data_IF_314406790532
#
_entry.id   IF_314406790532
#
_cell.length_a   1.000
_cell.length_b   1.000
_cell.length_c   1.000
_cell.angle_alpha   90.00
_cell.angle_beta   90.00
_cell.angle_gamma   90.00
#
_symmetry.space_group_name_H-M   'P 1'
#
loop_
_entity.id
_entity.type
_entity.pdbx_description
1 polymer ?
#
# COMPACT_ATOMS: atom_id res chain seq x y z
N UNK A 1 -13.42 25.43 -5.66
CA UNK A 1 -12.74 24.14 -5.32
C UNK A 1 -13.52 23.14 -6.55
N UNK A 2 -13.27 22.30 -7.21
CA UNK A 2 -13.79 21.55 -7.89
C UNK A 2 -13.74 20.09 -7.63
N UNK A 3 -14.46 19.83 -7.11
CA UNK A 3 -13.95 17.85 -6.21
C UNK A 3 -14.61 17.64 -7.52
N UNK A 4 -13.54 16.17 -7.92
CA UNK A 4 -13.83 15.34 -9.06
C UNK A 4 -14.05 14.08 -8.28
N UNK A 5 -15.30 13.58 -8.86
CA UNK A 5 -15.74 12.34 -8.63
C UNK A 5 -15.24 11.23 -9.54
N UNK A 6 -15.01 9.75 -9.64
CA UNK A 6 -14.97 9.17 -11.07
C UNK A 6 -15.40 7.84 -10.53
N UNK A 7 -15.00 6.74 -11.18
CA UNK A 7 -15.45 5.33 -10.88
C UNK A 7 -14.55 4.58 -11.54
N UNK A 8 -13.01 3.89 -11.14
CA UNK A 8 -12.70 2.46 -11.57
C UNK A 8 -12.87 1.97 -11.91
N UNK A 9 -12.77 1.37 -12.90
CA UNK A 9 -13.52 -0.58 -13.34
C UNK A 9 -12.32 -1.24 -13.50
N UNK A 10 -12.12 -2.10 -12.88
CA UNK A 10 -11.01 -3.48 -12.72
C UNK A 10 -11.56 -4.39 -13.22
N UNK A 11 -10.87 -5.23 -14.24
CA UNK A 11 -11.39 -6.77 -15.05
C UNK A 11 -10.05 -7.49 -14.73
N UNK A 12 -10.25 -8.94 -13.81
CA UNK A 12 -9.74 -9.71 -13.91
C UNK A 12 -10.32 -10.85 -14.25
N UNK A 13 -9.53 -11.74 -15.37
CA UNK A 13 -9.43 -13.03 -16.14
C UNK A 13 -9.23 -14.05 -15.50
N UNK A 14 -9.57 -15.12 -14.66
CA UNK A 14 -8.58 -16.37 -14.77
C UNK A 14 -7.20 -15.63 -13.76
N UNK A 15 -8.14 -14.74 -13.07
CA UNK A 15 -6.67 -13.93 -11.70
C UNK A 15 -7.63 -13.60 -10.26
N UNK A 16 -6.89 -13.68 -9.55
CA UNK A 16 -7.57 -13.16 -8.10
C UNK A 16 -6.24 -12.09 -8.04
N UNK A 17 -6.64 -10.51 -7.89
CA UNK A 17 -6.09 -9.38 -7.90
C UNK A 17 -6.12 -9.03 -6.55
N UNK A 18 -7.22 -9.31 -5.89
CA UNK A 18 -7.02 -9.23 -4.29
C UNK A 18 -7.15 -10.53 -3.31
N UNK A 19 -6.21 -11.20 -2.93
CA UNK A 19 -6.80 -12.31 -2.04
C UNK A 19 -6.98 -11.67 -0.96
N UNK A 20 -7.28 -12.91 0.34
CA UNK A 20 -7.46 -12.75 1.37
C UNK A 20 -6.31 -13.50 2.31
N UNK A 21 -6.49 -14.23 3.50
CA UNK A 21 -5.37 -14.94 3.84
C UNK A 21 -5.44 -16.61 3.64
N UNK A 22 -6.55 -16.57 3.07
CA UNK A 22 -6.61 -18.18 2.49
C UNK A 22 -6.36 -18.02 0.89
N UNK A 23 -5.66 -17.26 0.35
CA UNK A 23 -5.38 -16.94 -1.02
C UNK A 23 -6.71 -16.84 -2.03
N UNK A 24 -8.01 -17.02 -0.78
CA UNK A 24 -9.32 -17.00 -2.14
C UNK A 24 -9.63 -15.16 -2.51
N UNK A 25 -10.29 -14.82 -3.33
CA UNK A 25 -10.55 -13.61 -3.83
C UNK A 25 -11.50 -12.93 -2.37
N UNK A 26 -10.97 -11.68 -1.58
CA UNK A 26 -11.87 -11.15 -0.95
C UNK A 26 -12.97 -10.98 -0.79
N UNK A 27 -13.72 -11.35 0.66
CA UNK A 27 -15.35 -11.29 -0.02
C UNK A 27 -15.67 -11.09 1.67
N UNK A 28 -17.20 -10.15 1.82
CA UNK A 28 -18.06 -10.33 2.78
C UNK A 28 -18.46 -11.16 2.99
N UNK A 29 -18.97 -11.12 4.52
CA UNK A 29 -19.31 -12.17 5.57
C UNK A 29 -20.89 -13.14 4.58
N UNK A 30 -21.42 -11.89 3.78
CA UNK A 30 -22.77 -12.41 2.39
C UNK A 30 -21.98 -13.01 1.29
N UNK A 31 -20.86 -13.19 1.49
CA UNK A 31 -20.20 -13.64 -0.08
C UNK A 31 -19.99 -12.89 -1.20
N UNK A 32 -19.96 -11.14 -1.14
CA UNK A 32 -19.96 -9.99 -1.99
C UNK A 32 -18.04 -10.34 -2.24
N UNK A 33 -17.81 -10.49 -3.39
CA UNK A 33 -16.70 -9.96 -3.43
C UNK A 33 -16.17 -8.83 -3.65
N UNK A 34 -15.05 -8.54 -3.21
CA UNK A 34 -14.35 -6.93 -3.28
C UNK A 34 -12.83 -7.03 -3.47
N UNK A 35 -12.93 -5.57 -4.35
CA UNK A 35 -11.49 -5.11 -4.06
C UNK A 35 -10.86 -4.31 -3.35
N UNK A 36 -9.99 -4.55 -2.23
CA UNK A 36 -9.83 -2.99 -1.22
C UNK A 36 -8.84 -1.88 -1.89
N UNK A 37 -9.30 -0.85 -1.38
CA UNK A 37 -8.75 0.43 -1.83
C UNK A 37 -6.96 0.50 -1.73
N UNK A 38 -6.47 -0.11 -0.41
CA UNK A 38 -4.83 -0.75 -0.62
C UNK A 38 -4.39 -1.74 -1.65
N UNK A 39 -5.33 -2.38 -2.35
CA UNK A 39 -4.61 -3.39 -3.07
C UNK A 39 -4.63 -2.23 -4.98
N UNK A 40 -5.76 -1.23 -4.73
CA UNK A 40 -5.80 -0.62 -5.96
C UNK A 40 -4.56 0.14 -5.81
N UNK A 41 -4.31 0.98 -4.32
CA UNK A 41 -2.78 2.16 -4.44
C UNK A 41 -2.03 1.38 -4.36
N UNK A 42 -1.66 0.21 -4.42
CA UNK A 42 -0.29 -0.88 -4.43
C UNK A 42 0.20 -0.70 -5.59
N UNK A 43 -0.51 -0.90 -7.06
CA UNK A 43 0.37 -0.93 -7.82
C UNK A 43 0.61 0.57 -8.95
N UNK A 44 -0.63 1.81 -8.21
CA UNK A 44 0.01 3.29 -8.71
C UNK A 44 1.51 3.63 -7.46
N UNK A 45 1.76 3.05 -6.66
CA UNK A 45 3.05 3.42 -5.57
C UNK A 45 3.95 2.77 -6.46
N UNK A 46 3.93 1.73 -7.04
CA UNK A 46 4.70 0.50 -7.38
C UNK A 46 5.33 1.06 -8.28
N UNK A 47 4.57 1.89 -9.39
CA UNK A 47 4.58 2.16 -10.40
C UNK A 47 5.42 3.52 -10.45
N UNK A 48 4.78 4.61 -9.23
CA UNK A 48 5.84 5.67 -8.57
C UNK A 48 7.10 5.83 -7.81
N UNK A 49 7.37 4.24 -7.54
CA UNK A 49 8.81 4.02 -7.07
C UNK A 49 9.67 3.29 -8.13
N UNK A 50 9.23 2.86 -9.10
CA UNK A 50 9.70 2.21 -10.31
C UNK A 50 10.34 3.93 -11.05
N UNK A 51 9.69 4.89 -11.08
CA UNK A 51 9.80 5.93 -11.64
C UNK A 51 10.73 7.07 -10.62
N UNK A 52 11.29 6.34 -9.67
CA UNK A 52 12.05 7.36 -8.36
C UNK A 52 11.45 8.31 -7.96
N UNK A 53 9.90 8.41 -7.60
CA UNK A 53 9.55 8.89 -6.57
C UNK A 53 9.63 8.81 -5.21
N UNK A 54 9.45 9.44 -4.57
CA UNK A 54 9.47 9.20 -3.23
C UNK A 54 8.24 8.04 -2.77
N UNK A 55 8.11 7.25 -1.95
CA UNK A 55 7.05 6.33 -1.26
C UNK A 55 7.55 5.85 0.08
N UNK A 56 6.26 6.27 0.89
CA UNK A 56 6.71 6.05 1.97
C UNK A 56 6.09 4.84 2.41
N UNK A 57 4.30 4.34 1.64
CA UNK A 57 4.11 3.43 2.48
C UNK A 57 4.09 2.65 1.48
N UNK A 58 5.47 1.67 1.39
CA UNK A 58 5.55 0.46 -0.05
C UNK A 58 6.78 -0.36 1.19
N UNK A 59 6.25 -1.78 1.28
CA UNK A 59 7.08 -2.66 1.46
C UNK A 59 8.76 -2.36 0.99
N UNK A 60 9.93 -2.39 2.08
CA UNK A 60 11.12 -2.23 1.96
C UNK A 60 11.64 -3.07 3.01
N UNK A 61 13.18 -3.61 2.41
CA UNK A 61 13.93 -4.38 3.42
C UNK A 61 15.26 -3.55 3.70
N UNK A 62 16.20 -4.05 4.49
CA UNK A 62 17.57 -4.07 4.92
C UNK A 62 17.79 -5.43 5.07
N UNK A 63 19.55 -5.33 4.93
CA UNK A 63 20.21 -6.13 5.25
C UNK A 63 20.36 -6.42 6.79
N UNK A 64 20.71 -7.53 7.18
CA UNK A 64 21.42 -7.59 9.16
C UNK A 64 22.18 -8.75 9.20
N UNK A 65 23.24 -8.98 10.05
CA UNK A 65 23.45 -9.70 10.04
C UNK A 65 23.26 -11.18 10.06
N UNK A 66 21.91 -11.94 10.47
CA UNK A 66 21.31 -13.00 9.96
C UNK A 66 20.29 -12.53 9.03
N UNK A 67 20.32 -11.76 8.48
CA UNK A 67 19.76 -12.03 7.12
C UNK A 67 18.77 -10.50 6.77
N UNK A 68 17.67 -10.68 5.78
CA UNK A 68 16.95 -9.77 5.04
C UNK A 68 15.98 -9.80 5.85
N UNK A 69 15.28 -8.42 6.65
CA UNK A 69 14.44 -7.70 7.45
C UNK A 69 13.62 -6.92 6.83
N UNK A 70 12.36 -6.53 6.87
CA UNK A 70 11.42 -5.60 6.43
C UNK A 70 11.60 -4.32 7.30
N UNK A 71 11.80 -3.28 7.04
CA UNK A 71 12.04 -2.15 7.66
C UNK A 71 10.83 -1.72 8.25
N UNK A 72 10.44 -1.21 9.41
CA UNK A 72 9.61 -0.08 9.65
C UNK A 72 9.37 1.14 9.94
N UNK A 73 8.32 1.78 9.98
CA UNK A 73 7.76 3.04 9.46
C UNK A 73 9.37 4.27 9.67
N UNK A 74 9.82 4.09 10.82
CA UNK A 74 10.92 4.99 10.88
C UNK A 74 11.85 4.69 9.93
N UNK A 75 12.36 3.14 10.02
CA UNK A 75 13.51 2.76 9.11
C UNK A 75 13.34 3.22 7.02
N UNK A 76 11.83 2.90 6.73
CA UNK A 76 11.76 3.80 5.77
C UNK A 76 12.07 4.94 5.59
N UNK A 77 10.78 6.11 7.01
CA UNK A 77 11.12 7.27 6.28
C UNK A 77 12.81 8.04 6.18
N UNK A 78 13.75 6.81 7.43
CA UNK A 78 15.09 7.25 7.21
C UNK A 78 16.05 6.57 5.99
N UNK A 79 15.47 5.97 5.28
CA UNK A 79 16.09 5.42 4.01
C UNK A 79 15.81 6.78 2.77
N UNK A 80 15.01 7.15 3.22
CA UNK A 80 14.29 8.56 2.21
C UNK A 80 14.94 9.71 2.29
N UNK A 81 15.26 9.86 4.04
CA UNK A 81 15.17 11.45 4.35
C UNK A 81 16.72 11.39 5.34
N UNK A 82 16.97 10.09 5.77
CA UNK A 82 17.71 10.48 6.96
C UNK A 82 16.99 10.09 8.22
N UNK A 83 17.66 9.69 9.30
CA UNK A 83 17.23 9.45 10.97
C UNK A 83 16.81 10.49 11.03
N UNK A 84 15.67 10.35 11.68
CA UNK A 84 15.42 11.60 13.08
C UNK A 84 15.38 11.50 14.25
N UNK A 85 16.74 12.57 14.25
CA UNK A 85 17.24 12.94 15.88
C UNK A 85 16.40 13.53 16.62
N UNK A 86 16.06 12.87 17.56
CA UNK A 86 15.19 13.39 18.80
C UNK A 86 15.34 15.03 18.90
N UNK A 87 16.29 15.36 19.18
CA UNK A 87 16.53 16.57 19.83
C UNK A 87 16.62 17.58 18.86
N UNK A 88 16.72 17.51 17.15
CA UNK A 88 17.39 18.51 16.49
C UNK A 88 15.91 18.56 15.35
N UNK A 89 15.54 17.32 14.70
CA UNK A 89 14.73 17.18 14.03
C UNK A 89 13.24 17.27 14.42
N UNK A 90 13.02 18.87 13.80
CA UNK A 90 11.40 19.39 14.28
C UNK A 90 10.73 18.81 13.26
N UNK A 91 9.00 18.73 14.28
CA UNK A 91 8.06 17.88 13.51
C UNK A 91 7.44 18.50 12.04
N UNK A 92 8.08 20.15 12.20
CA UNK A 92 8.11 20.50 10.49
C UNK A 92 8.88 20.41 9.26
N UNK A 93 9.81 19.74 9.98
CA UNK A 93 11.17 19.11 9.27
C UNK A 93 10.35 18.41 8.29
N UNK A 94 9.76 16.89 9.61
CA UNK A 94 9.33 15.90 9.41
C UNK A 94 7.83 16.13 8.33
N UNK A 95 7.38 16.80 8.86
CA UNK A 95 6.15 17.15 7.82
C UNK A 95 6.35 17.64 6.38
N UNK A 96 7.61 18.42 6.18
CA UNK A 96 7.54 18.94 5.31
C UNK A 96 8.32 17.72 4.38
N UNK A 97 9.05 16.51 4.75
CA UNK A 97 9.83 15.72 4.35
C UNK A 97 8.51 14.57 3.72
N UNK A 98 7.71 14.50 4.70
CA UNK A 98 6.06 13.41 4.58
C UNK A 98 5.32 14.10 3.06
N UNK A 99 5.94 15.56 3.24
CA UNK A 99 4.29 16.31 2.05
C UNK A 99 5.59 15.93 0.67
N UNK A 100 7.04 15.52 0.67
CA UNK A 100 7.90 15.11 -0.64
C UNK A 100 7.32 13.78 -1.12
N UNK A 101 6.78 12.93 -0.39
CA UNK A 101 6.29 11.55 -0.89
C UNK A 101 4.90 11.48 -1.64
N UNK A 102 4.83 11.15 -2.93
CA UNK A 102 3.93 11.10 -3.67
C UNK A 102 2.53 10.47 -3.04
N UNK A 103 2.83 9.29 -2.74
CA UNK A 103 1.77 8.53 -1.77
C UNK A 103 1.00 9.40 -0.90
N UNK A 104 2.11 10.09 0.07
CA UNK A 104 1.42 10.59 1.09
C UNK A 104 0.02 11.71 0.93
N UNK A 105 1.17 12.92 -0.20
CA UNK A 105 0.05 13.90 -0.77
C UNK A 105 -1.09 13.26 -1.06
N UNK A 106 -1.50 12.20 -2.16
CA UNK A 106 -2.77 11.51 -2.72
C UNK A 106 -2.88 10.62 -1.66
N UNK A 107 -2.93 9.77 -1.03
CA UNK A 107 -3.46 9.06 -0.51
C UNK A 107 -3.43 9.31 1.10
N UNK A 108 -2.35 9.87 1.65
CA UNK A 108 -2.78 10.57 3.13
C UNK A 108 -1.73 9.49 4.00
N UNK A 109 -1.63 10.07 4.70
CA UNK A 109 -0.35 9.37 6.01
C UNK A 109 -0.37 9.38 7.30
N UNK A 110 -1.24 8.19 8.32
CA UNK A 110 -0.43 8.34 9.59
C UNK A 110 1.10 7.62 10.22
N UNK A 111 1.42 9.04 10.36
CA UNK A 111 3.32 8.84 10.56
C UNK A 111 3.47 9.05 11.98
N UNK A 112 3.40 7.45 12.71
CA UNK A 112 3.36 7.30 14.25
C UNK A 112 4.87 6.55 14.86
N UNK A 113 5.66 7.81 14.97
CA UNK A 113 6.96 7.26 15.92
C UNK A 113 6.98 8.36 16.89
N UNK A 114 8.11 7.73 17.35
CA UNK A 114 8.35 8.12 18.96
C UNK A 114 8.61 9.92 18.77
N UNK A 115 7.73 11.12 19.58
CA UNK A 115 8.03 12.29 19.47
C UNK A 115 7.33 12.72 18.41
N UNK A 116 6.55 12.32 16.81
CA UNK A 116 5.83 12.24 15.72
C UNK A 116 4.51 11.68 15.93
N UNK A 117 3.95 12.41 15.94
CA UNK A 117 2.24 11.21 15.57
C UNK A 117 1.81 12.69 14.56
N UNK A 118 1.44 12.26 13.40
CA UNK A 118 1.41 13.18 12.51
C UNK A 118 0.50 12.53 11.54
N UNK A 119 -1.04 13.20 11.61
CA UNK A 119 -2.05 12.42 10.28
C UNK A 119 -2.00 13.64 9.27
N UNK A 120 -2.24 13.08 7.87
CA UNK A 120 -2.26 13.93 6.69
C UNK A 120 -3.29 13.22 5.89
N UNK A 121 -4.38 14.23 5.67
CA UNK A 121 -5.42 13.69 4.88
C UNK A 121 -5.13 14.04 3.36
N UNK A 122 -5.37 12.65 2.21
CA UNK A 122 -4.72 12.73 1.25
C UNK A 122 -6.06 13.13 0.21
N UNK A 123 -5.47 13.62 -1.00
CA UNK A 123 -6.39 14.41 -1.77
C UNK A 123 -7.30 13.43 -2.46
N UNK A 124 -6.89 12.09 -2.63
CA UNK A 124 -8.08 10.93 -3.26
C UNK A 124 -7.87 10.09 -1.97
N UNK A 125 -9.16 9.67 -1.99
CA UNK A 125 -10.16 8.82 -1.20
C UNK A 125 -11.17 7.87 -2.29
N UNK A 126 -10.09 6.50 -2.16
CA UNK A 126 -10.79 5.26 -2.83
C UNK A 126 -12.01 4.77 -2.06
N UNK A 127 -12.99 3.96 -2.46
CA UNK A 127 -13.57 3.50 -1.51
C UNK A 127 -12.78 1.86 -1.65
N UNK A 128 -14.09 0.43 -1.34
CA UNK A 128 -13.71 -0.65 -1.63
C UNK A 128 -14.79 -0.51 -2.88
N UNK A 129 -13.88 -1.62 -3.81
CA UNK A 129 -14.70 -1.82 -5.54
C UNK A 129 -15.45 -3.61 -4.88
N UNK A 130 -16.27 -3.14 -5.36
CA UNK A 130 -17.34 -4.35 -5.40
C UNK A 130 -17.10 -5.04 -6.95
N UNK A 131 -16.89 -6.46 -6.77
CA UNK A 131 -17.69 -7.39 -7.88
C UNK A 131 -18.77 -7.05 -8.40
N UNK A 132 -18.94 -6.53 -9.86
CA UNK A 132 -20.18 -6.46 -10.83
C UNK A 132 -20.67 -7.54 -11.63
N UNK A 133 -20.08 -8.53 -12.12
CA UNK A 133 -20.30 -10.04 -12.26
C UNK A 133 -20.71 -10.96 -11.79
N UNK A 134 -21.83 -11.29 -11.94
CA UNK A 134 -22.60 -12.49 -10.94
C UNK A 134 -22.22 -13.48 -11.49
N UNK A 135 -21.71 -14.11 -12.79
CA UNK A 135 -21.06 -15.28 -13.13
C UNK A 135 -19.96 -15.53 -12.91
N UNK A 136 -19.54 -14.66 -11.40
CA UNK A 136 -17.59 -15.05 -11.18
C UNK A 136 -17.60 -16.03 -10.50
N UNK A 137 -17.01 -17.46 -10.97
CA UNK A 137 -16.36 -18.37 -10.43
C UNK A 137 -15.37 -18.36 -9.69
N UNK A 138 -15.23 -19.03 -8.73
CA UNK A 138 -13.95 -18.95 -7.70
C UNK A 138 -13.16 -21.16 -7.81
N UNK A 139 -11.88 -20.60 -8.39
CA UNK A 139 -11.66 -21.99 -9.34
C UNK A 139 -10.31 -22.24 -7.92
N UNK A 140 -10.29 -23.53 -7.63
CA UNK A 140 -8.93 -23.52 -7.02
C UNK A 140 -8.11 -24.44 -8.09
N UNK A 141 -6.76 -24.13 -8.32
CA UNK A 141 -6.08 -24.84 -8.91
C UNK A 141 -4.71 -25.07 -8.43
N UNK A 142 -4.09 -26.31 -8.50
CA UNK A 142 -3.58 -27.38 -7.90
C UNK A 142 -2.35 -27.10 -8.49
N UNK A 143 -0.96 -26.56 -8.38
CA UNK A 143 0.03 -26.45 -9.35
C UNK A 143 1.39 -27.66 -8.79
N UNK A 144 1.81 -28.33 -9.38
CA UNK A 144 2.82 -29.01 -8.92
C UNK A 144 4.10 -28.38 -9.03
N UNK A 145 5.32 -28.31 -7.88
CA UNK A 145 6.28 -27.71 -7.92
C UNK A 145 7.20 -28.62 -8.59
N UNK A 146 7.78 -27.93 -9.29
CA UNK A 146 9.19 -28.85 -9.83
C UNK A 146 10.15 -29.27 -9.49
N UNK A 147 10.11 -28.85 -8.20
CA UNK A 147 11.27 -29.14 -6.98
C UNK A 147 10.42 -29.94 -5.99
N UNK A 148 11.31 -31.12 -5.63
CA UNK A 148 10.94 -32.48 -4.51
C UNK A 148 11.10 -31.62 -3.26
N UNK A 149 10.52 -31.98 -2.27
CA UNK A 149 10.12 -31.71 -1.14
C UNK A 149 10.53 -31.79 -0.40
#
# INVERSE_FOLDING_TARGET
>A
MNRVYGVIGIKAKMANWNADFTGRPKSTSNGDIFGSDKALKYPMKKMWDNEGKNILFIKSWKENKGGIVPNQLGERYASIFGEIDKKKTTTKEVMSNLFKCIDVKNFGATFAEEGQNISITGAVQFGQGFNKFDDTNIEIQDILSPFAD
#
